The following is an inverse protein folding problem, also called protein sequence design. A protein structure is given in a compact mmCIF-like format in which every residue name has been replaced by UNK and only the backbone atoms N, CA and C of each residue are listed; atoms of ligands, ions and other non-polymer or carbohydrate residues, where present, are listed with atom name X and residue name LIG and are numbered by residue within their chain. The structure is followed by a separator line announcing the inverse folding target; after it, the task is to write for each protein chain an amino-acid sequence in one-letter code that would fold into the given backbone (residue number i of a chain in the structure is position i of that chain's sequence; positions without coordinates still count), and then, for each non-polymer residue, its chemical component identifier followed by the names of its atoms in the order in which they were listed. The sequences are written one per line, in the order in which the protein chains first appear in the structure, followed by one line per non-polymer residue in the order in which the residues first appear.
data_IF_902118868548
#
_entry.id   IF_902118868548
#
_cell.length_a   1.000
_cell.length_b   1.000
_cell.length_c   1.000
_cell.angle_alpha   90.00
_cell.angle_beta   90.00
_cell.angle_gamma   90.00
#
_symmetry.space_group_name_H-M   'P 1'
#
loop_
_entity.id
_entity.type
_entity.pdbx_description
1 polymer ?
#
# COMPACT_ATOMS: atom_id res chain seq x y z
N UNK A 1 12.80 -3.70 -16.83
CA UNK A 1 12.40 -2.34 -15.48
C UNK A 1 12.92 -3.16 -14.12
N UNK A 2 13.93 -2.99 -13.38
CA UNK A 2 14.50 -3.29 -12.11
C UNK A 2 14.28 -2.80 -11.30
N UNK A 3 12.87 -2.86 -10.19
CA UNK A 3 13.08 -2.04 -9.21
C UNK A 3 14.64 -2.44 -8.21
N UNK A 4 14.14 -1.02 -7.74
CA UNK A 4 15.46 -0.24 -7.32
C UNK A 4 16.04 -1.46 -5.49
N UNK A 5 17.00 -1.85 -4.97
CA UNK A 5 17.05 -2.49 -4.16
C UNK A 5 17.06 -2.33 -3.01
N UNK A 6 15.59 -2.40 -2.39
CA UNK A 6 15.13 -2.04 -1.26
C UNK A 6 16.53 -1.98 -0.39
N UNK A 7 16.62 -0.95 0.72
CA UNK A 7 17.79 -0.89 1.63
C UNK A 7 17.02 -1.88 2.72
N UNK A 8 16.31 -2.55 3.26
CA UNK A 8 15.69 -3.25 3.55
C UNK A 8 15.79 -4.53 3.83
N UNK A 9 16.46 -5.12 4.31
CA UNK A 9 16.65 -6.70 4.48
C UNK A 9 15.18 -7.17 4.46
N UNK A 10 14.17 -7.68 3.63
CA UNK A 10 13.19 -8.40 3.88
C UNK A 10 14.11 -9.35 4.73
N UNK A 11 13.44 -10.01 5.70
CA UNK A 11 12.73 -11.50 6.27
C UNK A 11 11.71 -11.70 5.59
N UNK A 12 11.94 -12.77 5.02
CA UNK A 12 10.69 -13.97 4.48
C UNK A 12 10.69 -14.48 5.66
N UNK A 13 9.37 -14.77 6.06
CA UNK A 13 8.78 -15.63 7.31
C UNK A 13 8.51 -17.04 6.66
N UNK A 14 9.26 -17.96 7.33
CA UNK A 14 9.19 -19.21 7.36
C UNK A 14 8.16 -19.64 7.56
N UNK A 15 6.94 -19.07 8.38
CA UNK A 15 5.74 -19.55 9.13
C UNK A 15 5.06 -19.65 8.06
N UNK A 16 4.72 -18.85 7.27
CA UNK A 16 3.75 -18.56 6.41
C UNK A 16 2.91 -19.10 5.63
N UNK A 17 2.13 -19.58 5.15
CA UNK A 17 1.62 -20.82 3.92
C UNK A 17 1.42 -20.15 2.86
N UNK A 18 2.41 -20.80 1.61
CA UNK A 18 2.48 -20.10 0.20
C UNK A 18 1.80 -21.29 -0.71
N UNK A 19 0.65 -20.76 -1.86
CA UNK A 19 0.23 -21.10 -3.04
C UNK A 19 0.81 -21.02 -3.84
N UNK A 20 0.71 -21.42 -4.50
CA UNK A 20 0.52 -21.02 -6.50
C UNK A 20 -0.83 -20.83 -7.17
N UNK A 21 -1.13 -19.92 -8.10
CA UNK A 21 -2.24 -19.77 -8.48
C UNK A 21 -2.84 -21.33 -8.96
N UNK A 22 -2.11 -21.86 -9.40
CA UNK A 22 -2.85 -23.44 -10.19
C UNK A 22 -3.20 -24.22 -8.71
N UNK A 23 -2.75 -24.19 -7.47
CA UNK A 23 -2.92 -24.91 -6.42
C UNK A 23 -3.91 -24.10 -5.88
N UNK A 24 -4.36 -22.65 -5.95
CA UNK A 24 -5.57 -21.88 -5.30
C UNK A 24 -6.74 -22.45 -6.11
N UNK A 25 -6.12 -22.44 -7.53
CA UNK A 25 -7.95 -23.20 -8.34
C UNK A 25 -7.80 -24.64 -8.20
N UNK A 26 -7.43 -25.45 -7.62
CA UNK A 26 -7.56 -27.10 -7.49
C UNK A 26 -8.16 -27.22 -6.29
N UNK A 27 -7.80 -25.99 -5.23
CA UNK A 27 -8.27 -25.69 -4.26
C UNK A 27 -9.86 -25.43 -4.41
N UNK A 28 -10.57 -24.75 -5.40
CA UNK A 28 -11.58 -24.20 -5.89
C UNK A 28 -11.70 -22.37 -4.96
N UNK A 29 -10.87 -21.84 -5.05
CA UNK A 29 -10.22 -21.04 -3.97
C UNK A 29 -10.88 -19.62 -5.09
N UNK A 30 -11.78 -18.72 -4.43
CA UNK A 30 -11.86 -16.92 -5.22
C UNK A 30 -11.60 -15.86 -5.41
N UNK A 31 -11.17 -15.00 -6.28
CA UNK A 31 -10.81 -14.15 -5.80
C UNK A 31 -11.32 -13.05 -4.77
N UNK A 32 -12.48 -12.90 -4.51
CA UNK A 32 -12.91 -12.82 -3.24
C UNK A 32 -12.62 -13.37 -1.80
N UNK A 33 -12.13 -14.61 -2.04
CA UNK A 33 -11.56 -15.41 -0.39
C UNK A 33 -10.31 -14.50 -0.48
N UNK A 34 -9.38 -14.59 -1.36
CA UNK A 34 -8.33 -13.72 -1.45
C UNK A 34 -8.01 -12.43 -0.53
N UNK A 35 -9.28 -11.74 -1.29
CA UNK A 35 -9.64 -10.20 -0.67
C UNK A 35 -9.67 -10.46 0.83
N UNK A 36 -10.14 -11.57 1.62
CA UNK A 36 -11.03 -11.42 2.80
C UNK A 36 -9.84 -12.22 3.94
N UNK A 37 -8.80 -12.80 2.93
CA UNK A 37 -7.22 -13.18 3.65
C UNK A 37 -6.16 -12.34 3.41
N UNK A 38 -7.01 -10.74 3.49
CA UNK A 38 -5.80 -9.55 3.38
C UNK A 38 -4.77 -9.66 1.93
N UNK A 39 -4.94 -10.02 1.05
CA UNK A 39 -4.11 -10.21 0.14
C UNK A 39 -4.14 -8.73 -0.91
N UNK A 40 -2.84 -8.80 -1.12
CA UNK A 40 -2.74 -7.21 -2.26
C UNK A 40 -3.67 -7.04 -3.11
N UNK A 41 -4.49 -6.15 -3.52
CA UNK A 41 -5.49 -5.96 -4.34
C UNK A 41 -4.86 -6.16 -5.49
N UNK A 42 -3.38 -5.95 -6.18
CA UNK A 42 -2.73 -6.46 -7.47
C UNK A 42 -2.98 -7.76 -7.39
N UNK A 43 -2.73 -8.52 -6.61
CA UNK A 43 -2.89 -10.24 -6.02
C UNK A 43 -3.87 -10.39 -6.51
N UNK A 44 -5.16 -10.04 -5.67
CA UNK A 44 -6.27 -10.27 -6.33
C UNK A 44 -6.54 -10.25 -7.53
N UNK A 45 -6.50 -8.78 -8.04
CA UNK A 45 -7.06 -8.54 -9.84
C UNK A 45 -6.06 -9.84 -10.80
N UNK A 46 -4.74 -10.08 -10.13
CA UNK A 46 -4.20 -10.95 -11.15
C UNK A 46 -4.72 -12.37 -10.73
N UNK A 47 -4.81 -12.77 -10.02
CA UNK A 47 -5.56 -14.36 -9.74
C UNK A 47 -7.23 -14.26 -10.40
N UNK A 48 -7.88 -12.91 -10.06
CA UNK A 48 -9.09 -13.33 -10.97
C UNK A 48 -9.15 -12.49 -12.58
N UNK A 49 -8.05 -12.46 -12.53
CA UNK A 49 -7.63 -12.56 -14.43
C UNK A 49 -6.85 -13.64 -15.05
N UNK A 50 -6.59 -14.46 -14.09
CA UNK A 50 -5.91 -15.80 -14.18
C UNK A 50 -6.55 -16.73 -14.45
N UNK A 51 -8.29 -16.43 -13.42
CA UNK A 51 -9.37 -17.43 -13.34
C UNK A 51 -10.08 -16.89 -14.81
N UNK A 52 -10.23 -15.93 -15.40
CA UNK A 52 -10.84 -15.32 -16.63
C UNK A 52 -10.10 -15.85 -17.94
N UNK A 53 -9.11 -16.56 -17.54
CA UNK A 53 -8.01 -17.05 -18.81
C UNK A 53 -8.22 -18.44 -18.91
N UNK A 54 -8.40 -18.95 -17.77
CA UNK A 54 -8.86 -20.58 -17.72
C UNK A 54 -9.99 -21.00 -18.34
N UNK A 55 -11.12 -19.66 -18.14
CA UNK A 55 -12.57 -20.08 -19.14
C UNK A 55 -12.61 -20.10 -20.14
N UNK A 56 -11.59 -19.11 -21.28
CA UNK A 56 -10.87 -18.36 -22.33
C UNK A 56 -10.72 -19.41 -22.84
N UNK A 57 -9.44 -19.81 -22.50
CA UNK A 57 -8.47 -20.88 -23.13
C UNK A 57 -8.32 -21.93 -22.66
N UNK A 58 -7.97 -22.93 -23.26
CA UNK A 58 -7.84 -24.52 -23.38
C UNK A 58 -6.46 -24.97 -23.02
N UNK A 59 -5.27 -23.84 -23.17
CA UNK A 59 -4.34 -23.51 -22.33
C UNK A 59 -3.45 -23.27 -21.09
N UNK A 60 -3.63 -24.54 -20.77
CA UNK A 60 -3.15 -24.80 -19.13
C UNK A 60 -1.66 -23.98 -19.02
N UNK A 61 -0.96 -23.72 -19.86
CA UNK A 61 0.33 -22.56 -19.31
C UNK A 61 0.34 -21.67 -19.53
N UNK A 62 -0.07 -20.64 -18.66
CA UNK A 62 0.53 -19.77 -18.45
C UNK A 62 1.51 -19.08 -17.46
N UNK A 63 2.26 -18.62 -17.65
CA UNK A 63 2.99 -17.88 -16.75
C UNK A 63 2.33 -17.40 -15.42
N UNK A 64 1.27 -17.16 -15.81
CA UNK A 64 0.44 -16.43 -14.29
C UNK A 64 0.28 -17.64 -13.23
N UNK A 65 0.38 -18.95 -13.66
CA UNK A 65 0.15 -20.08 -13.22
C UNK A 65 0.91 -20.54 -12.10
N UNK A 66 2.21 -19.96 -12.05
CA UNK A 66 3.53 -20.34 -10.87
C UNK A 66 3.33 -19.14 -10.15
N UNK A 67 2.51 -17.82 -10.40
CA UNK A 67 2.45 -16.57 -9.47
C UNK A 67 2.06 -17.38 -8.22
N UNK A 68 2.74 -16.61 -7.17
CA UNK A 68 3.13 -17.06 -5.79
C UNK A 68 2.34 -15.72 -5.01
N UNK A 69 1.25 -16.76 -4.09
CA UNK A 69 0.66 -16.30 -3.53
C UNK A 69 1.08 -16.56 -1.93
N UNK A 70 1.34 -15.27 -0.28
CA UNK A 70 1.72 -16.14 0.13
C UNK A 70 0.18 -15.65 1.48
N UNK A 71 -0.03 -16.47 2.14
CA UNK A 71 -1.45 -16.51 3.25
C UNK A 71 -0.93 -15.94 4.38
N UNK A 72 -0.38 -14.81 4.65
CA UNK A 72 -0.31 -14.30 5.93
C UNK A 72 -1.02 -14.39 7.33
N UNK A 73 -0.52 -14.69 7.99
CA UNK A 73 -0.93 -14.89 9.45
C UNK A 73 -1.19 -13.20 9.43
N UNK A 74 -2.48 -12.57 10.06
CA UNK A 74 -2.78 -11.71 10.56
C UNK A 74 -1.59 -11.44 11.86
N UNK A 75 -1.09 -9.94 11.91
CA UNK A 75 -1.10 -8.96 11.73
C UNK A 75 -0.48 -8.80 10.79
N UNK A 76 0.62 -9.66 9.76
CA UNK A 76 0.89 -9.19 9.15
C UNK A 76 0.34 -9.06 7.49
N UNK A 77 1.26 -8.30 6.68
CA UNK A 77 0.69 -7.91 5.49
C UNK A 77 1.77 -7.57 4.04
N UNK A 78 1.54 -7.73 3.31
CA UNK A 78 2.62 -7.16 2.08
C UNK A 78 2.79 -8.56 0.84
N UNK A 79 3.13 -8.59 -0.20
CA UNK A 79 3.65 -9.46 -1.07
C UNK A 79 4.62 -11.17 -0.64
N UNK A 80 5.05 -10.43 0.55
CA UNK A 80 5.68 -11.60 0.92
C UNK A 80 5.20 -11.83 2.27
N UNK A 81 4.20 -11.03 3.06
CA UNK A 81 3.71 -11.15 4.57
C UNK A 81 5.38 -10.13 5.25
N UNK A 82 5.63 -9.11 4.32
CA UNK A 82 6.98 -8.60 5.25
C UNK A 82 6.53 -7.75 6.12
N UNK A 83 5.39 -7.12 6.28
CA UNK A 83 4.91 -5.66 7.04
C UNK A 83 4.30 -6.40 8.35
N UNK A 84 4.56 -5.73 8.65
CA UNK A 84 3.47 -5.53 10.44
C UNK A 84 3.64 -4.14 11.13
N UNK A 85 2.48 -3.70 11.49
CA UNK A 85 2.67 -2.87 12.37
C UNK A 85 3.22 -3.13 13.88
N UNK A 86 4.19 -2.38 14.52
CA UNK A 86 4.15 -2.40 15.68
C UNK A 86 3.67 -2.61 17.18
N UNK A 87 2.35 -2.02 16.46
CA UNK A 87 1.37 -1.86 17.54
C UNK A 87 0.82 -3.47 17.85
N UNK A 88 0.73 -4.01 16.71
CA UNK A 88 0.03 -5.36 17.09
C UNK A 88 1.06 -6.21 17.84
N UNK A 89 2.30 -6.08 18.00
CA UNK A 89 3.22 -6.92 18.87
C UNK A 89 2.79 -7.48 20.24
N UNK A 90 1.75 -6.28 20.65
CA UNK A 90 1.59 -6.45 22.31
C UNK A 90 -0.09 -6.80 22.57
N UNK A 91 -0.36 -5.94 21.58
CA UNK A 91 -2.05 -5.98 21.66
C UNK A 91 -2.39 -7.25 20.38
N UNK A 92 -3.24 -8.20 20.26
CA UNK A 92 -4.20 -8.51 19.25
C UNK A 92 -5.27 -7.89 18.77
N UNK A 93 -5.44 -6.75 19.00
CA UNK A 93 -5.71 -5.58 17.88
C UNK A 93 -6.63 -6.08 16.87
N UNK A 94 -7.81 -5.69 16.50
CA UNK A 94 -8.18 -5.04 15.19
C UNK A 94 -7.97 -3.86 15.20
N UNK A 95 -7.96 -4.40 13.67
CA UNK A 95 -7.73 -2.76 12.94
C UNK A 95 -8.00 -1.59 13.24
N UNK A 96 -9.66 -1.44 13.65
CA UNK A 96 -10.39 -0.33 14.22
C UNK A 96 -9.54 -0.31 15.74
N UNK A 97 -9.87 -0.84 16.72
CA UNK A 97 -9.42 -1.05 17.81
C UNK A 97 -7.97 0.15 17.53
N UNK A 98 -6.59 -0.46 17.03
CA UNK A 98 -5.90 -0.05 16.14
C UNK A 98 -5.79 1.86 16.28
N UNK A 99 -6.82 1.91 15.26
CA UNK A 99 -6.85 3.40 14.83
C UNK A 99 -7.46 4.40 15.83
N UNK A 100 -8.65 3.45 16.68
CA UNK A 100 -9.01 3.89 18.25
C UNK A 100 -7.66 4.40 18.97
N UNK A 101 -6.86 3.65 19.29
CA UNK A 101 -5.98 4.12 20.29
C UNK A 101 -4.64 4.97 19.44
N UNK A 102 -5.07 4.46 18.47
CA UNK A 102 -3.66 5.68 17.69
C UNK A 102 -4.27 7.41 18.40
N UNK A 103 -5.44 7.69 18.04
CA UNK A 103 -6.50 9.06 18.44
C UNK A 103 -6.77 9.53 19.76
N UNK A 104 -6.71 8.20 20.77
CA UNK A 104 -6.69 8.42 21.82
C UNK A 104 -5.30 8.62 22.98
N UNK A 105 -3.93 8.47 22.15
CA UNK A 105 -2.91 9.01 22.19
C UNK A 105 -2.71 10.27 22.33
N UNK A 106 -2.48 11.53 22.79
CA UNK A 106 -2.48 12.88 22.73
C UNK A 106 -0.72 12.85 21.83
N UNK A 107 -1.61 13.30 20.50
CA UNK A 107 0.20 13.08 19.21
C UNK A 107 0.87 14.57 20.08
N UNK A 108 1.83 14.29 20.56
CA UNK A 108 2.93 15.05 20.37
C UNK A 108 3.46 14.85 19.36
N UNK A 109 3.33 16.33 18.38
CA UNK A 109 4.19 15.76 16.73
C UNK A 109 5.65 15.92 16.91
N UNK A 110 6.23 14.30 16.84
CA UNK A 110 7.54 14.01 16.67
C UNK A 110 7.71 14.95 15.36
N UNK A 111 8.58 15.96 15.57
CA UNK A 111 9.10 16.68 14.37
C UNK A 111 8.11 16.68 13.36
N UNK A 112 8.00 18.27 12.98
CA UNK A 112 7.00 18.78 12.09
C UNK A 112 7.98 18.16 10.58
N UNK A 113 7.36 17.44 10.02
CA UNK A 113 7.55 16.97 8.72
C UNK A 113 6.81 18.41 7.47
N UNK A 114 7.96 18.68 6.94
CA UNK A 114 7.53 19.84 6.23
C UNK A 114 7.75 19.29 4.88
N UNK A 115 6.63 19.57 4.13
CA UNK A 115 6.42 19.30 2.40
C UNK A 115 7.77 20.17 1.68
N UNK A 116 8.85 19.90 1.21
CA UNK A 116 9.68 20.79 0.10
C UNK A 116 9.51 20.68 -0.73
N UNK A 117 8.85 20.38 -1.70
CA UNK A 117 8.51 19.60 -3.26
C UNK A 117 7.64 21.25 -3.63
N UNK A 118 6.97 22.14 -2.88
CA UNK A 118 6.33 22.88 -3.04
C UNK A 118 6.96 23.98 -2.64
N UNK A 119 7.49 25.21 -3.31
CA UNK A 119 8.23 26.43 -2.64
C UNK A 119 6.55 27.61 -2.17
N UNK A 120 5.95 27.19 -1.21
CA UNK A 120 4.68 27.88 -0.28
C UNK A 120 5.77 28.79 0.93
N UNK A 121 5.29 30.62 0.34
CA UNK A 121 5.74 31.21 1.54
C UNK A 121 4.20 31.16 2.69
N UNK A 122 4.71 31.14 3.29
CA UNK A 122 3.32 30.98 4.54
C UNK A 122 3.88 32.04 5.63
N UNK A 123 4.60 33.32 5.12
CA UNK A 123 4.98 34.49 5.84
C UNK A 123 5.36 34.57 7.44
N UNK A 124 5.89 33.04 8.13
CA UNK A 124 6.67 33.02 9.04
C UNK A 124 7.50 32.49 8.34
N UNK A 125 9.12 32.07 9.22
CA UNK A 125 10.26 30.94 8.95
C UNK A 125 10.02 29.62 9.60
N UNK A 126 8.36 29.90 10.16
CA UNK A 126 8.62 28.57 11.41
C UNK A 126 7.50 27.51 10.72
N UNK A 127 6.52 28.28 9.81
CA UNK A 127 5.29 28.10 9.52
C UNK A 127 5.95 27.26 8.22
N UNK A 128 5.68 25.58 8.25
CA UNK A 128 5.53 24.55 7.33
C UNK A 128 4.10 24.16 7.00
N UNK A 129 4.51 24.06 5.26
CA UNK A 129 3.28 23.48 4.72
C UNK A 129 2.86 22.00 4.91
N UNK A 130 2.15 21.30 5.38
CA UNK A 130 1.70 20.14 5.43
C UNK A 130 1.46 19.37 3.54
N UNK A 131 1.67 18.20 3.39
CA UNK A 131 1.40 17.65 2.44
C UNK A 131 -0.28 17.42 2.19
N UNK A 132 -0.96 17.14 3.39
CA UNK A 132 -2.59 17.43 3.43
C UNK A 132 -3.34 18.62 3.24
N UNK A 133 -2.54 19.79 3.39
CA UNK A 133 -2.95 21.32 3.05
C UNK A 133 -2.72 21.80 1.68
N UNK A 134 -2.40 20.61 0.68
CA UNK A 134 -2.12 21.14 -0.64
C UNK A 134 -3.44 20.63 -1.45
N UNK A 135 -3.92 21.32 -2.53
CA UNK A 135 -4.96 21.14 -3.42
C UNK A 135 -6.30 20.75 -2.04
N UNK A 136 -6.64 21.17 -0.94
CA UNK A 136 -7.24 20.92 -0.02
C UNK A 136 -8.46 22.07 -0.28
N UNK A 137 -8.61 23.10 -0.73
CA UNK A 137 -9.43 23.70 -1.25
C UNK A 137 -9.46 25.45 -0.66
N UNK A 138 -8.48 24.95 0.20
CA UNK A 138 -7.92 26.67 1.37
C UNK A 138 -6.35 26.88 0.63
N UNK A 139 -6.12 28.21 1.00
CA UNK A 139 -5.48 29.13 0.39
C UNK A 139 -4.86 29.09 1.47
N UNK A 140 -3.32 28.38 1.43
CA UNK A 140 -2.87 28.36 2.95
C UNK A 140 -1.16 29.02 2.51
N UNK A 141 -0.73 28.94 1.56
CA UNK A 141 0.17 29.75 0.85
C UNK A 141 0.02 31.39 0.67
N UNK A 142 0.82 32.48 1.16
CA UNK A 142 0.44 33.13 0.15
C UNK A 142 0.25 33.59 -0.44
N UNK A 143 0.81 33.08 -1.92
CA UNK A 143 0.82 33.07 -3.25
C UNK A 143 -0.12 31.79 -4.05
N UNK A 144 -0.75 31.30 -2.81
CA UNK A 144 -1.69 30.55 -3.25
C UNK A 144 -1.54 29.52 -4.13
N UNK A 145 -0.66 29.05 -4.07
CA UNK A 145 0.30 27.84 -5.27
C UNK A 145 0.13 26.30 -4.76
N UNK A 146 -0.26 26.52 -3.35
CA UNK A 146 -0.71 24.91 -2.53
C UNK A 146 -2.56 24.79 -3.09
N UNK A 147 -2.93 25.57 -4.23
CA UNK A 147 -4.48 25.54 -4.79
C UNK A 147 -3.91 25.75 -6.03
N UNK A 148 -2.58 25.50 -6.60
CA UNK A 148 -2.99 25.88 -8.37
C UNK A 148 -2.51 24.64 -8.90
N UNK A 149 -2.92 24.63 -10.04
CA UNK A 149 -2.96 22.92 -10.52
C UNK A 149 -2.95 21.62 -9.86
N UNK A 150 -3.57 21.66 -9.06
CA UNK A 150 -4.20 20.20 -8.76
C UNK A 150 -4.42 19.00 -9.41
N UNK A 151 -4.74 19.14 -10.53
CA UNK A 151 -4.82 18.22 -11.67
C UNK A 151 -3.38 17.74 -12.04
N UNK A 152 -2.57 17.91 -11.84
CA UNK A 152 -1.01 17.41 -11.95
C UNK A 152 -0.75 16.80 -11.33
N UNK A 153 -1.02 16.94 -9.35
CA UNK A 153 -0.85 16.01 -8.19
C UNK A 153 -1.57 15.06 -8.71
N UNK A 154 -2.76 14.69 -8.98
CA UNK A 154 -3.31 13.72 -9.91
C UNK A 154 -2.94 12.73 -10.79
N UNK A 155 -2.39 13.46 -11.41
CA UNK A 155 -1.80 12.68 -12.70
C UNK A 155 -0.42 11.88 -12.02
N UNK A 156 -0.58 11.21 -11.24
CA UNK A 156 0.65 9.66 -10.82
C UNK A 156 1.80 9.58 -12.20
N UNK A 157 1.91 10.18 -13.01
CA UNK A 157 2.48 9.01 -13.79
C UNK A 157 4.29 9.51 -13.33
N UNK A 158 4.67 8.60 -12.57
CA UNK A 158 6.22 8.48 -12.42
C UNK A 158 6.81 8.31 -13.90
N UNK A 159 7.94 9.43 -13.78
CA UNK A 159 8.62 9.24 -15.15
C UNK A 159 9.63 8.26 -15.35
N UNK A 160 10.30 7.82 -15.53
CA UNK A 160 11.14 6.21 -16.18
C UNK A 160 12.14 6.77 -14.99
N UNK A 161 12.55 8.02 -14.25
CA UNK A 161 14.06 7.89 -13.88
C UNK A 161 13.48 8.32 -12.38
N UNK A 162 11.91 8.44 -11.50
CA UNK A 162 11.48 8.49 -10.57
C UNK A 162 11.91 6.97 -9.88
#
# INVERSE_FOLDING_TARGET
MSEWPSKWKFQKNNQDQNFTFVVLYMLNITSEQLYFWSAPMDVVEHYQFYLNLLLTSNTSSSSMATYMFYNCTSPRFGPLCQYSLDAYKYHHLTVNEIIREYYLYEYEPTTLTCYTHLQCDRGSLFACLDWSEICDGVIDCRNGVDEESCWQVEINECEDNE
#
